data_IF_826233345119
#
_entry.id   IF_826233345119
#
_cell.length_a   1.000
_cell.length_b   1.000
_cell.length_c   1.000
_cell.angle_alpha   90.00
_cell.angle_beta   90.00
_cell.angle_gamma   90.00
#
_symmetry.space_group_name_H-M   'P 1'
#
loop_
_entity.id
_entity.type
_entity.pdbx_description
1 polymer ?
#
# COMPACT_ATOMS: atom_id res chain seq x y z
N UNK A 1 1.73 8.88 7.89
CA UNK A 1 1.62 9.93 7.61
C UNK A 1 2.41 10.16 6.43
N UNK A 2 2.27 11.05 5.05
CA UNK A 2 3.37 11.11 4.92
C UNK A 2 3.54 12.68 5.13
N UNK A 3 5.04 13.45 4.55
CA UNK A 3 5.82 14.78 4.77
C UNK A 3 4.94 15.65 4.59
N UNK A 4 4.11 15.81 4.00
CA UNK A 4 2.92 16.76 3.87
C UNK A 4 1.14 16.58 4.62
N UNK A 5 1.70 15.73 5.29
CA UNK A 5 0.53 15.51 6.42
C UNK A 5 -0.98 14.80 5.86
N UNK A 6 -0.27 14.37 4.62
CA UNK A 6 -1.50 13.10 4.24
C UNK A 6 -1.71 11.68 4.93
N UNK A 7 -2.42 11.10 4.99
CA UNK A 7 -2.72 9.54 5.53
C UNK A 7 -3.12 8.40 4.70
N UNK A 8 -1.94 7.83 5.01
CA UNK A 8 -2.33 6.23 4.08
C UNK A 8 -2.74 5.40 4.69
N UNK A 9 -3.77 4.88 4.19
CA UNK A 9 -4.73 4.02 5.26
C UNK A 9 -4.26 2.19 4.03
N UNK A 10 -3.71 1.23 4.89
CA UNK A 10 -3.87 -0.10 4.39
C UNK A 10 -5.02 -0.99 4.70
N UNK A 11 -5.84 -1.09 3.42
CA UNK A 11 -7.13 -1.15 3.57
C UNK A 11 -6.87 -2.92 3.12
N UNK A 12 -6.60 -3.63 3.71
CA UNK A 12 -6.34 -5.22 3.89
C UNK A 12 -7.61 -6.32 2.88
N UNK A 13 -8.50 -5.92 3.16
CA UNK A 13 -10.01 -6.40 2.55
C UNK A 13 -9.93 -6.36 1.25
N UNK A 14 -9.84 -5.27 0.21
CA UNK A 14 -9.45 -4.57 -0.49
C UNK A 14 -8.28 -4.21 -1.40
N UNK A 15 -7.35 -4.94 -0.37
CA UNK A 15 -6.17 -5.76 -1.51
C UNK A 15 -4.90 -4.13 -1.99
N UNK A 16 -5.71 -3.13 -1.52
CA UNK A 16 -5.21 -1.71 -2.05
C UNK A 16 -4.44 -0.83 -0.50
N UNK A 17 -3.35 0.22 -0.77
CA UNK A 17 -3.27 1.35 -0.52
C UNK A 17 -3.74 2.66 -0.80
N UNK A 18 -4.40 3.32 0.35
CA UNK A 18 -5.15 4.63 -0.04
C UNK A 18 -4.32 5.99 0.62
N UNK A 19 -4.09 7.04 -0.20
CA UNK A 19 -3.69 8.08 0.31
C UNK A 19 -5.18 9.01 0.25
N UNK A 20 -5.10 9.80 1.70
CA UNK A 20 -6.16 10.25 1.90
C UNK A 20 -5.58 12.11 1.98
N UNK A 21 -5.61 13.42 2.34
CA UNK A 21 -5.78 14.56 2.81
C UNK A 21 -6.31 14.54 3.98
N UNK A 22 -5.45 15.33 4.87
CA UNK A 22 -5.93 15.58 6.36
C UNK A 22 -7.09 16.21 6.74
N UNK A 23 -7.89 15.95 6.46
CA UNK A 23 -9.64 16.67 5.66
C UNK A 23 -10.11 15.24 5.69
N UNK A 24 -9.71 14.05 4.88
CA UNK A 24 -10.26 13.00 4.53
C UNK A 24 -10.63 12.64 3.35
N UNK A 25 -10.19 13.62 2.13
CA UNK A 25 -10.77 13.99 0.62
C UNK A 25 -9.84 12.61 0.00
N UNK A 26 -10.03 11.89 -0.72
CA UNK A 26 -9.45 11.02 -1.03
C UNK A 26 -8.56 11.45 -2.40
N UNK A 27 -6.92 11.33 -2.87
CA UNK A 27 -5.82 11.93 -3.10
C UNK A 27 -5.33 10.71 -4.06
N UNK A 28 -5.31 9.35 -3.88
CA UNK A 28 -4.70 8.34 -4.80
C UNK A 28 -5.00 7.03 -4.23
N UNK A 29 -4.88 5.95 -4.91
CA UNK A 29 -5.11 4.44 -4.39
C UNK A 29 -3.91 3.34 -5.34
N UNK A 30 -3.00 2.79 -4.62
CA UNK A 30 -2.50 1.95 -5.44
C UNK A 30 -2.83 0.28 -5.09
N UNK A 31 -2.86 -0.40 -6.14
CA UNK A 31 -3.21 -1.76 -6.00
C UNK A 31 -4.04 -2.28 -6.34
N UNK A 32 -4.69 -3.52 -6.23
CA UNK A 32 -5.58 -4.17 -6.53
C UNK A 32 -5.11 -5.61 -6.24
N UNK A 33 -6.17 -6.60 -6.22
CA UNK A 33 -6.01 -7.86 -5.64
C UNK A 33 -4.91 -8.57 -7.03
N UNK A 34 -4.46 -9.58 -6.45
CA UNK A 34 -3.50 -9.85 -7.25
C UNK A 34 -4.09 -11.51 -8.06
N UNK A 35 -4.95 -12.28 -7.68
CA UNK A 35 -5.77 -13.48 -7.73
C UNK A 35 -4.52 -14.59 -7.70
N UNK A 36 -4.24 -15.20 -8.49
CA UNK A 36 -3.28 -16.08 -9.05
C UNK A 36 -1.92 -15.12 -9.55
N UNK A 37 -2.13 -14.22 -10.29
CA UNK A 37 -1.37 -13.75 -11.49
C UNK A 37 -0.64 -12.68 -10.85
N UNK A 38 0.47 -12.92 -9.82
CA UNK A 38 1.26 -11.89 -8.98
C UNK A 38 1.83 -10.81 -10.38
N UNK A 39 0.90 -9.89 -10.56
CA UNK A 39 1.62 -8.70 -11.53
C UNK A 39 2.21 -7.64 -10.68
N UNK A 40 3.08 -7.05 -10.87
CA UNK A 40 3.85 -5.88 -10.07
C UNK A 40 3.10 -4.44 -10.08
N UNK A 41 2.80 -4.20 -8.60
CA UNK A 41 2.26 -3.22 -8.01
C UNK A 41 0.45 -4.02 -7.43
N UNK A 42 0.48 -4.83 -7.85
CA UNK A 42 -0.62 -5.44 -7.27
C UNK A 42 -0.46 -6.05 -5.74
N UNK A 43 -1.56 -6.17 -4.77
CA UNK A 43 -1.71 -7.45 -3.19
C UNK A 43 -2.43 -8.22 -3.22
N UNK A 44 -1.86 -9.30 -2.30
CA UNK A 44 -2.79 -10.41 -2.04
C UNK A 44 -3.56 -9.56 -0.60
N UNK A 45 -2.08 -8.76 -0.02
CA UNK A 45 -2.37 -8.47 1.59
C UNK A 45 -1.18 -7.41 1.54
N UNK A 46 -2.09 -6.05 1.65
CA UNK A 46 -1.36 -4.55 1.74
C UNK A 46 -0.59 -4.72 2.52
N UNK A 47 0.59 -4.15 2.70
CA UNK A 47 2.33 -4.33 3.79
C UNK A 47 1.85 -3.39 4.55
N UNK A 48 2.07 -4.09 5.96
CA UNK A 48 1.88 -3.75 6.96
C UNK A 48 2.38 -2.51 7.52
N UNK A 49 3.05 -1.99 7.24
CA UNK A 49 4.21 -0.40 6.91
C UNK A 49 4.48 -0.14 5.79
N UNK A 50 3.53 0.53 5.16
CA UNK A 50 4.57 1.87 4.39
C UNK A 50 5.01 2.43 4.66
N UNK A 51 6.27 2.39 4.39
CA UNK A 51 7.24 3.57 4.31
C UNK A 51 7.22 4.54 3.31
N UNK A 52 6.60 6.14 3.68
CA UNK A 52 6.80 7.16 2.84
C UNK A 52 7.95 7.66 2.93
N UNK A 53 8.77 8.06 1.78
CA UNK A 53 10.02 8.47 1.59
C UNK A 53 9.55 10.22 1.48
N UNK A 54 10.34 11.19 1.48
CA UNK A 54 10.08 12.62 1.46
C UNK A 54 9.90 12.91 0.15
N UNK A 55 10.22 12.14 -1.09
CA UNK A 55 10.21 12.47 -2.30
C UNK A 55 9.66 12.08 -3.28
N UNK A 56 8.18 11.30 -2.56
CA UNK A 56 7.30 10.86 -2.67
C UNK A 56 7.27 9.40 -3.07
N UNK A 57 8.01 8.57 -3.51
CA UNK A 57 8.59 7.21 -2.96
C UNK A 57 8.14 6.53 -2.00
N UNK A 58 7.21 5.01 -2.06
CA UNK A 58 6.79 4.51 -0.57
C UNK A 58 7.75 2.79 -1.10
N UNK A 59 8.23 2.72 0.51
CA UNK A 59 8.83 1.76 0.41
C UNK A 59 7.61 0.60 1.55
N UNK A 60 7.14 -0.41 0.38
CA UNK A 60 6.28 -1.38 0.73
C UNK A 60 7.18 -2.41 1.67
N UNK A 61 6.96 -2.33 2.90
CA UNK A 61 7.94 -3.67 3.95
C UNK A 61 6.85 -4.49 4.05
N UNK A 62 6.82 -5.89 3.21
CA UNK A 62 5.66 -6.40 3.64
C UNK A 62 6.47 -8.10 4.00
N UNK A 63 6.17 -9.09 4.59
CA UNK A 63 6.47 -10.15 5.15
C UNK A 63 6.85 -10.97 3.71
N UNK A 64 7.91 -11.87 3.76
CA UNK A 64 8.65 -12.56 2.81
C UNK A 64 8.14 -14.37 3.51
N UNK A 65 6.76 -14.26 2.95
CA UNK A 65 6.30 -15.44 2.77
C UNK A 65 7.08 -16.49 2.15
N UNK A 66 8.24 -17.41 2.64
CA UNK A 66 8.68 -18.08 2.07
C UNK A 66 7.73 -19.66 2.08
N UNK A 67 7.13 -19.91 0.58
CA UNK A 67 6.64 -20.92 0.28
C UNK A 67 7.69 -21.66 0.29
N UNK A 68 8.25 -22.89 0.67
CA UNK A 68 8.82 -23.90 0.67
C UNK A 68 7.45 -24.83 0.13
N UNK A 69 8.03 -25.90 -1.56
CA UNK A 69 7.22 -27.10 -1.64
C UNK A 69 7.18 -27.92 -0.66
#
# INVERSE_FOLDING_TARGET
MDGEGNIIVADAYNHRLQKFSWEGNPLHSWGSFSGEDRQPGQFNDPPILPLILPDGYMWLIGEITEYRN
#
